data_IF_492639415039
#
_entry.id   IF_492639415039
#
_cell.length_a   1.000
_cell.length_b   1.000
_cell.length_c   1.000
_cell.angle_alpha   90.00
_cell.angle_beta   90.00
_cell.angle_gamma   90.00
#
_symmetry.space_group_name_H-M   'P 1'
#
loop_
_entity.id
_entity.type
_entity.pdbx_description
1 polymer ?
2 branched ?
3 non-polymer ?
4 non-polymer ?
5 non-polymer ?
6 non-polymer ?
7 non-polymer ?
8 non-polymer ?
9 water ?
#
# COMPACT_ATOMS: atom_id res chain seq x y z
N UNK A 29 -18.19 -26.08 17.07
CA UNK A 29 -18.56 -27.35 17.78
C UNK A 29 -18.26 -28.60 16.93
N UNK A 30 -19.17 -28.94 16.02
CA UNK A 30 -18.96 -30.03 15.09
C UNK A 30 -18.43 -29.42 13.81
N UNK A 31 -17.25 -29.87 13.38
CA UNK A 31 -16.57 -29.26 12.24
C UNK A 31 -17.38 -29.28 10.96
N UNK A 32 -18.26 -30.25 10.79
CA UNK A 32 -19.09 -30.34 9.57
C UNK A 32 -20.16 -29.23 9.52
N UNK A 33 -20.42 -28.59 10.65
CA UNK A 33 -21.39 -27.48 10.70
C UNK A 33 -20.75 -26.08 10.62
N UNK A 34 -19.44 -26.01 10.44
CA UNK A 34 -18.76 -24.71 10.31
C UNK A 34 -19.27 -24.02 9.04
N UNK A 35 -19.79 -22.78 9.17
CA UNK A 35 -20.42 -22.16 8.01
C UNK A 35 -19.45 -21.89 6.86
N UNK A 36 -19.95 -22.00 5.64
CA UNK A 36 -19.29 -21.42 4.49
C UNK A 36 -19.30 -19.90 4.62
N UNK A 37 -18.30 -19.22 4.04
CA UNK A 37 -18.15 -17.79 4.26
C UNK A 37 -19.15 -16.95 3.49
N UNK A 38 -19.34 -15.73 3.94
CA UNK A 38 -20.27 -14.83 3.28
C UNK A 38 -19.55 -13.63 2.72
N UNK A 39 -20.20 -12.97 1.77
CA UNK A 39 -19.60 -11.80 1.12
C UNK A 39 -20.08 -10.49 1.76
N UNK A 40 -19.25 -9.45 1.69
CA UNK A 40 -19.63 -8.14 2.18
C UNK A 40 -20.93 -7.69 1.48
N UNK A 41 -21.84 -7.14 2.27
CA UNK A 41 -23.13 -6.71 1.74
C UNK A 41 -23.01 -5.34 1.06
N UNK A 42 -22.97 -5.36 -0.26
CA UNK A 42 -22.75 -4.13 -1.05
C UNK A 42 -23.91 -3.13 -0.89
N UNK A 43 -25.09 -3.62 -0.52
CA UNK A 43 -26.25 -2.76 -0.25
C UNK A 43 -26.02 -1.84 0.95
N UNK A 44 -25.07 -2.16 1.82
CA UNK A 44 -24.76 -1.32 2.97
C UNK A 44 -23.98 -0.05 2.62
N UNK A 45 -23.46 0.05 1.39
CA UNK A 45 -22.63 1.17 0.97
C UNK A 45 -23.42 2.25 0.23
N UNK A 46 -22.95 3.48 0.31
CA UNK A 46 -23.42 4.55 -0.55
C UNK A 46 -22.68 4.49 -1.89
N UNK A 47 -23.25 5.10 -2.93
CA UNK A 47 -22.66 5.09 -4.26
C UNK A 47 -21.23 5.65 -4.21
N UNK A 48 -20.33 4.97 -4.89
CA UNK A 48 -18.93 5.39 -4.96
C UNK A 48 -18.36 4.87 -6.27
N UNK A 49 -17.53 5.67 -6.92
CA UNK A 49 -16.90 5.26 -8.18
C UNK A 49 -15.93 4.12 -7.97
N UNK A 50 -15.91 3.18 -8.92
CA UNK A 50 -14.83 2.21 -9.04
C UNK A 50 -13.62 2.90 -9.66
N UNK A 51 -12.43 2.53 -9.19
CA UNK A 51 -11.19 2.93 -9.81
C UNK A 51 -10.65 1.78 -10.66
N UNK A 52 -10.15 2.12 -11.84
CA UNK A 52 -9.61 1.10 -12.75
C UNK A 52 -8.31 1.58 -13.38
N UNK A 53 -7.60 0.66 -14.03
CA UNK A 53 -6.37 0.96 -14.75
C UNK A 53 -6.68 1.19 -16.21
N UNK A 54 -6.13 2.27 -16.78
CA UNK A 54 -6.20 2.46 -18.22
C UNK A 54 -4.84 2.95 -18.70
N UNK A 55 -4.11 2.07 -19.41
CA UNK A 55 -2.73 2.38 -19.83
C UNK A 55 -1.87 2.67 -18.62
N UNK A 56 -1.18 3.80 -18.61
CA UNK A 56 -0.31 4.17 -17.50
C UNK A 56 -0.99 4.97 -16.39
N UNK A 57 -2.33 5.04 -16.41
CA UNK A 57 -3.09 5.84 -15.45
C UNK A 57 -4.14 5.03 -14.72
N UNK A 58 -4.54 5.53 -13.56
CA UNK A 58 -5.81 5.12 -12.95
C UNK A 58 -6.88 6.09 -13.44
N UNK A 59 -8.10 5.59 -13.60
CA UNK A 59 -9.25 6.44 -13.90
C UNK A 59 -10.42 6.02 -13.03
N UNK A 60 -11.32 6.96 -12.73
CA UNK A 60 -12.57 6.60 -12.07
C UNK A 60 -13.57 6.16 -13.13
N UNK A 61 -14.75 5.72 -12.70
CA UNK A 61 -15.72 5.16 -13.64
C UNK A 61 -16.56 6.22 -14.37
N UNK A 62 -16.23 7.49 -14.13
CA UNK A 62 -16.69 8.62 -14.97
C UNK A 62 -15.65 8.95 -16.04
N UNK A 63 -14.54 8.21 -16.07
CA UNK A 63 -13.48 8.41 -17.05
C UNK A 63 -12.42 9.43 -16.67
N UNK A 64 -12.50 10.01 -15.47
CA UNK A 64 -11.55 11.06 -15.09
C UNK A 64 -10.29 10.43 -14.49
N UNK A 65 -9.12 10.95 -14.84
CA UNK A 65 -7.87 10.49 -14.26
C UNK A 65 -7.90 10.61 -12.74
N UNK A 66 -7.40 9.59 -12.05
CA UNK A 66 -7.43 9.51 -10.60
C UNK A 66 -6.04 9.22 -10.07
N UNK A 67 -5.70 9.88 -8.97
CA UNK A 67 -4.46 9.63 -8.25
C UNK A 67 -4.76 9.24 -6.82
N UNK A 68 -4.26 8.10 -6.36
CA UNK A 68 -4.32 7.77 -4.94
C UNK A 68 -3.35 8.69 -4.22
N UNK A 69 -3.87 9.37 -3.20
CA UNK A 69 -3.11 10.31 -2.37
C UNK A 69 -3.54 10.11 -0.93
N UNK A 70 -2.65 9.61 -0.09
CA UNK A 70 -3.04 9.35 1.28
C UNK A 70 -1.95 8.84 2.17
N UNK A 71 -2.34 8.00 3.12
CA UNK A 71 -1.43 7.57 4.17
C UNK A 71 -1.65 6.11 4.51
N UNK A 72 -0.61 5.50 5.06
CA UNK A 72 -0.75 4.29 5.82
C UNK A 72 -1.22 4.62 7.21
N UNK A 73 -2.04 3.74 7.78
CA UNK A 73 -2.21 3.67 9.22
C UNK A 73 -1.56 2.38 9.71
N UNK A 74 -1.50 2.17 11.02
CA UNK A 74 -0.89 0.97 11.57
C UNK A 74 -1.80 -0.24 11.36
N UNK A 75 -1.23 -1.42 11.59
CA UNK A 75 -1.99 -2.68 11.52
C UNK A 75 -3.23 -2.56 12.40
N UNK A 76 -4.33 -3.11 11.92
CA UNK A 76 -5.60 -3.10 12.65
C UNK A 76 -5.47 -3.60 14.10
N UNK A 77 -4.77 -4.71 14.28
CA UNK A 77 -4.57 -5.28 15.61
C UNK A 77 -3.79 -4.37 16.54
N UNK A 78 -2.80 -3.67 15.98
CA UNK A 78 -2.03 -2.71 16.76
C UNK A 78 -2.98 -1.61 17.28
N UNK A 79 -3.81 -1.08 16.38
CA UNK A 79 -4.74 -0.03 16.76
C UNK A 79 -5.80 -0.48 17.76
N UNK A 80 -6.35 -1.67 17.53
CA UNK A 80 -7.32 -2.24 18.45
C UNK A 80 -6.78 -2.38 19.87
N UNK A 81 -5.51 -2.76 20.00
CA UNK A 81 -4.93 -3.01 21.32
C UNK A 81 -4.94 -1.78 22.23
N UNK A 82 -4.97 -0.59 21.63
CA UNK A 82 -5.06 0.67 22.40
C UNK A 82 -6.37 1.43 22.14
N UNK A 83 -7.37 0.73 21.61
CA UNK A 83 -8.69 1.31 21.32
C UNK A 83 -8.62 2.48 20.35
N UNK A 84 -7.71 2.39 19.38
CA UNK A 84 -7.55 3.44 18.38
C UNK A 84 -8.11 3.04 17.02
N UNK A 85 -8.72 1.86 16.94
CA UNK A 85 -9.39 1.43 15.70
C UNK A 85 -10.79 1.99 15.73
N UNK A 86 -10.96 3.18 15.16
CA UNK A 86 -12.17 3.99 15.27
C UNK A 86 -12.42 4.77 13.99
N UNK A 87 -13.69 5.03 13.68
CA UNK A 87 -14.05 5.89 12.55
C UNK A 87 -13.45 7.29 12.65
N UNK A 88 -13.31 7.80 13.89
CA UNK A 88 -12.71 9.14 14.12
C UNK A 88 -11.35 9.28 13.45
N UNK A 89 -10.61 8.17 13.37
CA UNK A 89 -9.31 8.16 12.71
C UNK A 89 -9.43 8.44 11.21
N UNK A 90 -10.38 7.77 10.56
CA UNK A 90 -10.63 7.97 9.14
C UNK A 90 -11.19 9.38 8.88
N UNK A 91 -12.08 9.82 9.75
CA UNK A 91 -12.67 11.17 9.65
C UNK A 91 -11.61 12.27 9.72
N UNK A 92 -10.69 12.17 10.68
CA UNK A 92 -9.58 13.12 10.77
C UNK A 92 -8.81 13.23 9.45
N UNK A 93 -8.47 12.06 8.89
CA UNK A 93 -7.69 12.01 7.65
C UNK A 93 -8.43 12.57 6.45
N UNK A 94 -9.69 12.17 6.28
CA UNK A 94 -10.50 12.65 5.16
C UNK A 94 -10.82 14.13 5.31
N UNK A 95 -11.17 14.56 6.52
CA UNK A 95 -11.64 15.93 6.73
C UNK A 95 -10.51 16.93 6.87
N UNK A 96 -9.38 16.53 7.44
CA UNK A 96 -8.34 17.49 7.80
C UNK A 96 -7.00 17.33 7.13
N UNK A 97 -6.73 16.18 6.53
CA UNK A 97 -5.43 15.90 5.94
C UNK A 97 -5.47 15.74 4.41
N UNK A 98 -6.65 15.86 3.82
CA UNK A 98 -6.77 15.88 2.37
C UNK A 98 -6.62 14.53 1.66
N UNK A 99 -6.76 13.43 2.40
CA UNK A 99 -6.48 12.11 1.82
C UNK A 99 -7.68 11.65 0.99
N UNK A 100 -7.43 10.89 -0.07
CA UNK A 100 -8.48 10.10 -0.69
C UNK A 100 -8.25 8.59 -0.53
N UNK A 101 -7.20 8.21 0.18
CA UNK A 101 -6.77 6.80 0.28
C UNK A 101 -6.14 6.51 1.63
N UNK A 102 -6.49 5.36 2.19
CA UNK A 102 -5.77 4.81 3.33
C UNK A 102 -5.25 3.41 2.97
N UNK A 103 -3.97 3.18 3.27
CA UNK A 103 -3.39 1.86 3.11
C UNK A 103 -3.39 1.14 4.46
N UNK A 104 -3.89 -0.09 4.46
CA UNK A 104 -3.92 -0.93 5.65
C UNK A 104 -2.84 -2.01 5.54
N UNK A 105 -1.79 -1.93 6.39
CA UNK A 105 -0.73 -2.92 6.32
C UNK A 105 -1.05 -4.09 7.23
N UNK A 106 -1.62 -5.13 6.62
CA UNK A 106 -2.08 -6.30 7.32
C UNK A 106 -0.90 -7.23 7.56
N UNK A 107 -0.43 -7.29 8.81
CA UNK A 107 0.75 -8.09 9.13
C UNK A 107 0.29 -9.52 9.35
N UNK A 108 1.00 -10.49 8.75
CA UNK A 108 0.60 -11.90 8.91
C UNK A 108 0.51 -12.36 10.36
N UNK A 109 1.41 -11.90 11.21
CA UNK A 109 1.34 -12.29 12.63
C UNK A 109 0.01 -11.86 13.28
N UNK A 110 -0.51 -10.71 12.85
CA UNK A 110 -1.72 -10.14 13.38
C UNK A 110 -2.97 -10.81 12.78
N UNK A 111 -2.90 -11.09 11.49
CA UNK A 111 -3.88 -11.93 10.80
C UNK A 111 -4.09 -13.24 11.57
N UNK A 112 -3.00 -13.89 11.95
CA UNK A 112 -3.09 -15.10 12.80
C UNK A 112 -3.58 -14.84 14.21
N UNK A 113 -3.08 -13.78 14.84
CA UNK A 113 -3.42 -13.50 16.22
C UNK A 113 -4.91 -13.20 16.42
N UNK A 114 -5.48 -12.32 15.59
CA UNK A 114 -6.91 -12.05 15.65
C UNK A 114 -7.73 -13.18 15.04
N UNK A 115 -7.15 -13.87 14.07
CA UNK A 115 -7.85 -14.88 13.30
C UNK A 115 -8.53 -14.23 12.09
N UNK A 116 -8.60 -14.96 10.98
CA UNK A 116 -9.21 -14.40 9.75
C UNK A 116 -10.61 -13.83 9.96
N UNK A 117 -11.48 -14.57 10.63
CA UNK A 117 -12.87 -14.14 10.80
C UNK A 117 -12.98 -12.78 11.48
N UNK A 118 -12.22 -12.61 12.57
CA UNK A 118 -12.25 -11.36 13.34
C UNK A 118 -11.54 -10.23 12.59
N UNK A 119 -10.42 -10.54 11.97
CA UNK A 119 -9.69 -9.54 11.22
C UNK A 119 -10.56 -9.02 10.07
N UNK A 120 -11.19 -9.93 9.32
CA UNK A 120 -12.10 -9.53 8.23
C UNK A 120 -13.27 -8.69 8.72
N UNK A 121 -13.81 -9.04 9.89
CA UNK A 121 -14.87 -8.23 10.48
C UNK A 121 -14.43 -6.80 10.77
N UNK A 122 -13.15 -6.61 11.10
CA UNK A 122 -12.64 -5.24 11.29
C UNK A 122 -12.34 -4.55 9.97
N UNK A 123 -11.86 -5.30 8.98
CA UNK A 123 -11.71 -4.70 7.66
C UNK A 123 -13.08 -4.21 7.16
N UNK A 124 -14.16 -4.95 7.47
CA UNK A 124 -15.51 -4.53 7.08
C UNK A 124 -15.82 -3.13 7.64
N UNK A 125 -15.41 -2.86 8.88
CA UNK A 125 -15.58 -1.56 9.49
C UNK A 125 -14.88 -0.49 8.67
N UNK A 126 -13.60 -0.73 8.34
CA UNK A 126 -12.85 0.21 7.53
C UNK A 126 -13.55 0.49 6.19
N UNK A 127 -14.11 -0.56 5.59
CA UNK A 127 -14.82 -0.41 4.32
C UNK A 127 -15.99 0.56 4.48
N UNK A 128 -16.79 0.35 5.51
CA UNK A 128 -17.96 1.20 5.73
C UNK A 128 -17.55 2.66 6.04
N UNK A 129 -16.52 2.81 6.87
CA UNK A 129 -15.99 4.15 7.23
C UNK A 129 -15.44 4.88 6.02
N UNK A 130 -14.58 4.21 5.25
CA UNK A 130 -14.01 4.81 4.03
C UNK A 130 -15.12 5.18 3.03
N UNK A 131 -16.02 4.23 2.80
CA UNK A 131 -17.15 4.46 1.88
C UNK A 131 -17.99 5.67 2.27
N UNK A 132 -18.28 5.80 3.56
CA UNK A 132 -19.07 6.92 4.04
C UNK A 132 -18.38 8.26 3.76
N UNK A 133 -17.05 8.26 3.85
CA UNK A 133 -16.24 9.45 3.62
C UNK A 133 -15.81 9.64 2.17
N UNK A 134 -16.17 8.69 1.29
CA UNK A 134 -15.81 8.77 -0.13
C UNK A 134 -14.34 8.52 -0.43
N UNK A 135 -13.63 7.82 0.46
CA UNK A 135 -12.21 7.52 0.26
C UNK A 135 -12.01 6.03 0.01
N UNK A 136 -10.79 5.66 -0.41
CA UNK A 136 -10.50 4.30 -0.88
C UNK A 136 -9.48 3.60 0.01
N UNK A 137 -9.51 2.28 -0.03
CA UNK A 137 -8.56 1.45 0.68
C UNK A 137 -7.61 0.68 -0.24
N UNK A 138 -6.36 0.63 0.16
CA UNK A 138 -5.38 -0.32 -0.36
C UNK A 138 -5.19 -1.37 0.72
N UNK A 139 -5.47 -2.62 0.39
CA UNK A 139 -5.20 -3.73 1.30
C UNK A 139 -3.82 -4.31 0.96
N UNK A 140 -2.94 -4.29 1.94
CA UNK A 140 -1.54 -4.64 1.78
C UNK A 140 -1.23 -5.87 2.63
N UNK A 141 -0.84 -6.96 1.98
CA UNK A 141 -0.39 -8.15 2.71
C UNK A 141 1.04 -7.85 3.13
N UNK A 142 1.18 -7.45 4.38
CA UNK A 142 2.36 -6.72 4.81
C UNK A 142 3.45 -7.64 5.35
N UNK A 143 4.19 -8.22 4.42
CA UNK A 143 5.36 -9.02 4.73
C UNK A 143 6.61 -8.40 4.11
N UNK A 144 7.76 -8.82 4.64
CA UNK A 144 9.07 -8.43 4.13
C UNK A 144 9.91 -9.69 4.04
N UNK A 145 10.35 -10.02 2.83
CA UNK A 145 11.17 -11.18 2.62
C UNK A 145 10.96 -11.80 1.27
N UNK A 146 11.24 -13.09 1.18
CA UNK A 146 11.21 -13.80 -0.09
C UNK A 146 10.21 -14.95 -0.02
N UNK A 147 9.01 -14.69 -0.55
CA UNK A 147 7.93 -15.67 -0.46
C UNK A 147 8.27 -17.02 -1.09
N UNK A 148 8.99 -17.05 -2.22
CA UNK A 148 9.24 -18.36 -2.81
C UNK A 148 10.03 -19.34 -1.92
N UNK A 149 10.88 -18.85 -1.02
CA UNK A 149 11.55 -19.71 -0.03
C UNK A 149 10.92 -19.64 1.37
N UNK A 150 9.88 -18.81 1.51
CA UNK A 150 9.19 -18.60 2.77
C UNK A 150 10.16 -18.22 3.90
N UNK A 151 11.07 -17.30 3.60
CA UNK A 151 12.02 -16.75 4.56
C UNK A 151 11.86 -15.23 4.62
N UNK A 152 11.92 -14.67 5.83
CA UNK A 152 11.51 -13.28 6.07
C UNK A 152 12.48 -12.47 6.91
N UNK A 153 12.31 -11.16 6.88
CA UNK A 153 13.17 -10.27 7.65
C UNK A 153 12.96 -10.39 9.17
N UNK A 154 11.74 -10.72 9.59
CA UNK A 154 11.35 -10.73 11.01
C UNK A 154 10.08 -11.58 11.15
N UNK A 155 9.92 -12.30 12.28
CA UNK A 155 8.74 -13.16 12.45
C UNK A 155 7.37 -12.48 12.37
N UNK A 156 7.27 -11.18 12.63
CA UNK A 156 6.00 -10.48 12.46
C UNK A 156 5.50 -10.56 11.01
N UNK A 157 6.44 -10.76 10.08
CA UNK A 157 6.14 -10.87 8.65
C UNK A 157 5.98 -12.32 8.14
N UNK A 158 6.17 -13.30 9.02
CA UNK A 158 6.25 -14.69 8.63
C UNK A 158 4.95 -15.15 7.98
N UNK A 159 5.08 -15.83 6.85
CA UNK A 159 3.93 -16.41 6.16
C UNK A 159 4.39 -17.61 5.31
N UNK A 160 3.46 -18.18 4.57
CA UNK A 160 3.77 -19.23 3.62
C UNK A 160 3.06 -18.89 2.32
N UNK A 161 3.42 -19.59 1.25
CA UNK A 161 2.70 -19.43 -0.02
C UNK A 161 1.22 -19.85 0.21
N UNK A 162 1.00 -20.94 0.92
CA UNK A 162 -0.36 -21.40 1.22
C UNK A 162 -1.19 -20.31 1.93
N UNK A 163 -0.63 -19.71 2.98
CA UNK A 163 -1.35 -18.71 3.78
C UNK A 163 -1.58 -17.43 2.96
N UNK A 164 -0.59 -17.07 2.16
CA UNK A 164 -0.69 -15.90 1.29
C UNK A 164 -1.82 -16.09 0.25
N UNK A 165 -1.85 -17.25 -0.42
CA UNK A 165 -2.94 -17.54 -1.34
C UNK A 165 -4.29 -17.49 -0.65
N UNK A 166 -4.36 -18.07 0.55
CA UNK A 166 -5.62 -18.14 1.28
C UNK A 166 -6.09 -16.74 1.68
N UNK A 167 -5.16 -15.88 2.11
CA UNK A 167 -5.51 -14.50 2.43
C UNK A 167 -6.15 -13.86 1.21
N UNK A 168 -5.52 -13.97 0.04
CA UNK A 168 -6.07 -13.33 -1.15
C UNK A 168 -7.37 -13.99 -1.61
N UNK A 169 -7.48 -15.30 -1.43
CA UNK A 169 -8.72 -16.00 -1.75
C UNK A 169 -9.87 -15.44 -0.90
N UNK A 170 -9.64 -15.32 0.40
CA UNK A 170 -10.67 -14.86 1.31
C UNK A 170 -11.06 -13.39 1.07
N UNK A 171 -10.04 -12.56 0.86
CA UNK A 171 -10.25 -11.14 0.62
C UNK A 171 -11.03 -10.91 -0.66
N UNK A 172 -10.66 -11.60 -1.73
CA UNK A 172 -11.27 -11.34 -3.03
C UNK A 172 -12.74 -11.76 -3.03
N UNK A 173 -13.03 -12.91 -2.44
CA UNK A 173 -14.41 -13.36 -2.24
C UNK A 173 -15.22 -12.35 -1.40
N UNK A 174 -14.69 -11.98 -0.24
CA UNK A 174 -15.46 -11.15 0.68
C UNK A 174 -15.79 -9.78 0.10
N UNK A 175 -14.84 -9.17 -0.62
CA UNK A 175 -15.03 -7.78 -1.10
C UNK A 175 -15.35 -7.68 -2.59
N UNK A 176 -15.92 -8.74 -3.14
CA UNK A 176 -16.38 -8.71 -4.53
C UNK A 176 -17.33 -7.54 -4.75
N UNK A 177 -17.13 -6.80 -5.84
CA UNK A 177 -18.03 -5.71 -6.22
C UNK A 177 -18.11 -4.59 -5.18
N UNK A 178 -17.00 -4.31 -4.51
CA UNK A 178 -16.92 -3.24 -3.53
C UNK A 178 -15.98 -2.17 -4.05
N UNK A 179 -16.52 -1.00 -4.47
CA UNK A 179 -15.63 0.00 -5.08
C UNK A 179 -14.62 0.61 -4.10
N UNK A 180 -14.99 0.64 -2.82
CA UNK A 180 -14.15 1.24 -1.76
C UNK A 180 -12.80 0.54 -1.64
N UNK A 181 -12.79 -0.77 -1.85
CA UNK A 181 -11.56 -1.55 -1.78
C UNK A 181 -10.95 -1.56 -3.17
N UNK A 182 -9.92 -0.73 -3.39
CA UNK A 182 -9.49 -0.45 -4.77
C UNK A 182 -8.31 -1.29 -5.24
N UNK A 183 -7.38 -1.56 -4.32
CA UNK A 183 -6.07 -2.12 -4.67
C UNK A 183 -5.73 -3.29 -3.74
N UNK A 184 -5.25 -4.38 -4.35
CA UNK A 184 -4.76 -5.54 -3.62
C UNK A 184 -3.24 -5.60 -3.79
N UNK A 185 -2.54 -5.16 -2.76
CA UNK A 185 -1.09 -5.09 -2.80
C UNK A 185 -0.54 -6.43 -2.31
N UNK A 186 -0.11 -7.25 -3.26
CA UNK A 186 0.07 -8.69 -3.04
C UNK A 186 1.12 -9.08 -1.98
N UNK A 187 2.22 -8.34 -1.90
CA UNK A 187 3.30 -8.62 -0.97
C UNK A 187 4.14 -7.37 -0.79
N UNK A 188 4.02 -6.75 0.38
CA UNK A 188 4.62 -5.44 0.68
C UNK A 188 6.05 -5.22 0.16
N UNK A 189 7.02 -5.94 0.70
CA UNK A 189 8.42 -5.68 0.37
C UNK A 189 9.21 -6.96 0.06
N UNK A 190 9.24 -7.33 -1.22
CA UNK A 190 10.12 -8.41 -1.63
C UNK A 190 11.59 -8.05 -1.42
N UNK A 191 12.32 -8.95 -0.79
CA UNK A 191 13.77 -8.83 -0.62
C UNK A 191 14.34 -10.18 -0.23
N UNK A 192 15.59 -10.44 -0.63
CA UNK A 192 16.33 -11.59 -0.09
C UNK A 192 17.41 -11.21 0.92
N UNK A 193 17.47 -9.92 1.28
CA UNK A 193 18.50 -9.43 2.22
C UNK A 193 19.90 -9.89 1.83
N UNK A 194 20.32 -9.49 0.63
CA UNK A 194 21.64 -9.89 0.11
C UNK A 194 21.73 -11.39 -0.17
N UNK A 195 20.60 -11.99 -0.55
CA UNK A 195 20.49 -13.43 -0.84
C UNK A 195 20.74 -14.31 0.39
N UNK A 196 20.59 -13.74 1.58
CA UNK A 196 20.60 -14.54 2.80
C UNK A 196 19.27 -15.30 3.00
N UNK A 197 18.19 -14.83 2.37
CA UNK A 197 16.88 -15.48 2.50
C UNK A 197 16.58 -16.45 1.37
N UNK A 198 17.44 -16.50 0.37
CA UNK A 198 17.21 -17.25 -0.86
C UNK A 198 17.89 -16.55 -2.01
N UNK A 199 17.87 -17.17 -3.20
CA UNK A 199 18.45 -16.54 -4.40
C UNK A 199 17.38 -15.76 -5.14
N UNK A 200 17.51 -14.44 -5.17
CA UNK A 200 16.47 -13.63 -5.82
C UNK A 200 16.44 -14.05 -7.28
N UNK A 201 15.24 -14.23 -7.82
CA UNK A 201 15.07 -14.72 -9.18
C UNK A 201 13.79 -14.13 -9.74
N UNK A 202 13.93 -13.18 -10.66
CA UNK A 202 12.76 -12.47 -11.17
C UNK A 202 11.71 -13.40 -11.77
N UNK A 203 12.13 -14.35 -12.61
CA UNK A 203 11.18 -15.26 -13.28
C UNK A 203 10.27 -15.97 -12.28
N UNK A 204 10.89 -16.45 -11.21
CA UNK A 204 10.18 -17.13 -10.13
C UNK A 204 9.16 -16.20 -9.44
N UNK A 205 9.58 -14.97 -9.15
CA UNK A 205 8.72 -14.02 -8.46
C UNK A 205 7.57 -13.54 -9.38
N UNK A 206 7.92 -13.28 -10.63
CA UNK A 206 6.96 -12.90 -11.66
C UNK A 206 5.87 -13.97 -11.77
N UNK A 207 6.28 -15.23 -11.87
CA UNK A 207 5.35 -16.37 -11.99
C UNK A 207 4.42 -16.48 -10.79
N UNK A 208 4.96 -16.29 -9.59
CA UNK A 208 4.17 -16.36 -8.37
C UNK A 208 3.14 -15.21 -8.30
N UNK A 209 3.55 -14.01 -8.68
CA UNK A 209 2.60 -12.89 -8.76
C UNK A 209 1.48 -13.16 -9.78
N UNK A 210 1.85 -13.70 -10.93
CA UNK A 210 0.87 -14.07 -11.96
C UNK A 210 -0.12 -15.10 -11.41
N UNK A 211 0.39 -16.05 -10.62
CA UNK A 211 -0.46 -17.05 -9.96
C UNK A 211 -1.47 -16.42 -8.98
N UNK A 212 -1.01 -15.49 -8.16
CA UNK A 212 -1.90 -14.76 -7.26
C UNK A 212 -2.92 -13.93 -8.04
N UNK A 213 -2.46 -13.22 -9.06
CA UNK A 213 -3.37 -12.46 -9.93
C UNK A 213 -4.46 -13.35 -10.53
N UNK A 214 -4.09 -14.54 -10.99
CA UNK A 214 -5.06 -15.43 -11.61
C UNK A 214 -6.16 -15.88 -10.62
N UNK A 215 -5.77 -16.18 -9.39
CA UNK A 215 -6.74 -16.49 -8.32
C UNK A 215 -7.68 -15.33 -8.06
N UNK A 216 -7.13 -14.12 -8.03
CA UNK A 216 -7.89 -12.91 -7.76
C UNK A 216 -8.87 -12.63 -8.89
N UNK A 217 -8.36 -12.59 -10.11
CA UNK A 217 -9.19 -12.30 -11.27
C UNK A 217 -10.26 -13.35 -11.51
N UNK A 218 -10.02 -14.59 -11.08
CA UNK A 218 -11.06 -15.62 -11.15
C UNK A 218 -12.26 -15.32 -10.26
N UNK A 219 -12.04 -14.48 -9.24
CA UNK A 219 -13.02 -14.17 -8.18
C UNK A 219 -13.60 -12.76 -8.31
N UNK A 220 -12.77 -11.79 -8.74
CA UNK A 220 -13.22 -10.40 -8.95
C UNK A 220 -12.29 -9.70 -9.94
N UNK A 221 -12.79 -9.40 -11.13
CA UNK A 221 -11.98 -8.76 -12.18
C UNK A 221 -11.88 -7.23 -12.06
N UNK A 222 -12.57 -6.64 -11.09
CA UNK A 222 -12.62 -5.18 -10.95
C UNK A 222 -11.50 -4.60 -10.09
N UNK A 223 -10.84 -5.44 -9.31
CA UNK A 223 -9.81 -4.96 -8.38
C UNK A 223 -8.49 -4.76 -9.11
N UNK A 224 -7.62 -3.94 -8.53
CA UNK A 224 -6.31 -3.63 -9.12
C UNK A 224 -5.23 -4.32 -8.28
N UNK A 225 -4.59 -5.36 -8.84
CA UNK A 225 -3.44 -5.95 -8.18
C UNK A 225 -2.23 -5.00 -8.28
N UNK A 226 -1.47 -4.91 -7.19
CA UNK A 226 -0.30 -4.08 -7.13
C UNK A 226 0.93 -4.95 -6.86
N UNK A 227 1.87 -4.93 -7.80
CA UNK A 227 3.03 -5.81 -7.81
C UNK A 227 4.31 -5.05 -7.45
N UNK A 228 5.17 -5.68 -6.64
CA UNK A 228 6.41 -5.06 -6.20
C UNK A 228 7.65 -5.78 -6.73
N UNK A 229 8.72 -5.01 -6.88
CA UNK A 229 10.02 -5.56 -7.24
C UNK A 229 10.91 -5.85 -6.04
N UNK A 230 12.17 -6.18 -6.32
CA UNK A 230 13.11 -6.61 -5.28
C UNK A 230 13.72 -5.41 -4.55
N UNK A 231 14.69 -5.67 -3.67
CA UNK A 231 15.34 -4.62 -2.90
C UNK A 231 14.35 -3.80 -2.08
N UNK A 232 13.48 -4.53 -1.38
CA UNK A 232 12.40 -3.96 -0.57
C UNK A 232 11.46 -3.08 -1.40
N UNK A 233 10.94 -3.64 -2.49
CA UNK A 233 9.98 -2.96 -3.38
C UNK A 233 10.55 -1.65 -3.94
N UNK A 234 11.86 -1.61 -4.15
CA UNK A 234 12.51 -0.45 -4.73
C UNK A 234 12.82 -0.63 -6.22
N UNK A 235 13.21 -1.83 -6.61
CA UNK A 235 13.75 -2.06 -7.95
C UNK A 235 12.72 -2.70 -8.88
N UNK A 236 12.11 -1.88 -9.73
CA UNK A 236 11.19 -2.37 -10.76
C UNK A 236 11.88 -2.70 -12.08
N UNK A 237 13.20 -2.47 -12.16
CA UNK A 237 13.90 -2.58 -13.44
C UNK A 237 13.71 -3.91 -14.20
N UNK A 238 13.47 -5.03 -13.48
CA UNK A 238 13.22 -6.24 -14.27
C UNK A 238 12.00 -6.17 -15.21
N UNK A 239 11.05 -5.27 -14.93
CA UNK A 239 9.86 -5.19 -15.77
C UNK A 239 10.14 -4.55 -17.14
N UNK A 240 11.32 -3.96 -17.32
CA UNK A 240 11.69 -3.40 -18.62
C UNK A 240 11.67 -4.52 -19.67
N UNK A 241 12.23 -5.68 -19.31
CA UNK A 241 12.26 -6.81 -20.21
C UNK A 241 11.25 -7.90 -19.89
N UNK A 242 10.82 -8.00 -18.63
CA UNK A 242 9.96 -9.09 -18.22
C UNK A 242 8.83 -8.63 -17.29
N UNK A 243 7.94 -7.75 -17.81
CA UNK A 243 6.82 -7.30 -16.99
C UNK A 243 5.86 -8.44 -16.70
N UNK A 244 5.11 -8.33 -15.60
CA UNK A 244 4.06 -9.30 -15.31
C UNK A 244 3.10 -9.35 -16.52
N UNK A 245 2.77 -10.55 -16.99
CA UNK A 245 1.99 -10.70 -18.23
C UNK A 245 0.49 -10.77 -17.97
N UNK A 246 -0.02 -9.76 -17.26
CA UNK A 246 -1.43 -9.62 -16.96
C UNK A 246 -1.81 -8.16 -17.11
N UNK A 247 -3.06 -7.92 -17.53
CA UNK A 247 -3.57 -6.56 -17.70
C UNK A 247 -4.19 -6.04 -16.42
N UNK A 248 -4.36 -4.72 -16.34
CA UNK A 248 -5.11 -4.09 -15.24
C UNK A 248 -4.38 -4.02 -13.91
N UNK A 249 -3.05 -4.17 -13.94
CA UNK A 249 -2.26 -4.09 -12.71
C UNK A 249 -1.50 -2.78 -12.62
N UNK A 250 -1.02 -2.50 -11.42
CA UNK A 250 -0.16 -1.37 -11.17
C UNK A 250 1.09 -1.86 -10.45
N UNK A 251 2.13 -1.04 -10.40
CA UNK A 251 3.38 -1.42 -9.72
C UNK A 251 3.64 -0.55 -8.51
N UNK A 252 4.11 -1.18 -7.44
CA UNK A 252 4.51 -0.49 -6.22
C UNK A 252 5.94 0.03 -6.28
N UNK A 253 6.18 1.11 -5.55
CA UNK A 253 7.54 1.59 -5.33
C UNK A 253 7.66 2.13 -3.92
N UNK A 254 8.79 1.88 -3.27
CA UNK A 254 9.05 2.35 -1.92
C UNK A 254 10.31 3.20 -1.94
N UNK A 255 10.18 4.45 -2.44
CA UNK A 255 11.36 5.30 -2.62
C UNK A 255 11.72 6.06 -1.34
N UNK A 256 12.20 5.33 -0.35
CA UNK A 256 12.66 5.94 0.87
C UNK A 256 13.94 6.73 0.59
N UNK A 257 14.21 7.75 1.41
CA UNK A 257 15.24 8.74 1.09
C UNK A 257 16.65 8.18 0.91
N UNK A 258 17.02 7.15 1.67
CA UNK A 258 18.39 6.64 1.63
C UNK A 258 18.58 5.51 0.60
N UNK A 259 17.53 5.21 -0.18
CA UNK A 259 17.63 4.14 -1.18
C UNK A 259 18.51 4.55 -2.35
N UNK A 260 18.34 5.78 -2.83
CA UNK A 260 19.22 6.33 -3.87
C UNK A 260 20.34 7.06 -3.16
N UNK A 261 21.57 6.83 -3.60
CA UNK A 261 22.74 7.38 -2.93
C UNK A 261 23.67 8.14 -3.88
N UNK A 262 23.19 9.25 -4.45
CA UNK A 262 24.09 10.02 -5.32
C UNK A 262 25.22 10.69 -4.52
N UNK A 263 26.40 10.77 -5.11
CA UNK A 263 27.51 11.47 -4.46
C UNK A 263 27.20 12.95 -4.28
N UNK A 264 26.55 13.56 -5.28
CA UNK A 264 26.07 14.94 -5.18
C UNK A 264 24.55 14.99 -5.01
N UNK A 265 24.11 15.54 -3.88
CA UNK A 265 22.70 15.50 -3.46
C UNK A 265 21.86 16.65 -4.03
N UNK A 266 21.37 16.50 -5.25
CA UNK A 266 20.46 17.50 -5.84
C UNK A 266 19.31 16.81 -6.56
N UNK A 267 18.34 17.61 -7.01
CA UNK A 267 17.19 17.08 -7.75
C UNK A 267 17.60 16.21 -8.94
N UNK A 268 18.52 16.71 -9.77
CA UNK A 268 18.87 16.04 -11.01
C UNK A 268 19.38 14.62 -10.76
N UNK A 269 20.29 14.49 -9.82
CA UNK A 269 20.93 13.20 -9.55
C UNK A 269 19.97 12.20 -8.90
N UNK A 270 19.16 12.67 -7.97
CA UNK A 270 18.14 11.79 -7.37
C UNK A 270 17.14 11.38 -8.45
N UNK A 271 16.72 12.33 -9.28
CA UNK A 271 15.72 12.04 -10.32
C UNK A 271 16.22 10.96 -11.27
N UNK A 272 17.49 11.04 -11.66
CA UNK A 272 18.06 10.07 -12.58
C UNK A 272 18.08 8.68 -11.94
N UNK A 273 18.50 8.59 -10.67
CA UNK A 273 18.58 7.30 -10.00
C UNK A 273 17.19 6.70 -9.80
N UNK A 274 16.25 7.53 -9.38
CA UNK A 274 14.87 7.08 -9.23
C UNK A 274 14.30 6.61 -10.57
N UNK A 275 14.56 7.37 -11.64
CA UNK A 275 14.17 6.98 -13.01
C UNK A 275 14.63 5.58 -13.37
N UNK A 276 15.91 5.31 -13.09
CA UNK A 276 16.57 4.04 -13.46
C UNK A 276 15.91 2.83 -12.81
N UNK A 277 15.55 2.97 -11.53
CA UNK A 277 15.10 1.85 -10.72
C UNK A 277 13.59 1.66 -10.63
N UNK A 278 12.82 2.74 -10.66
CA UNK A 278 11.39 2.64 -10.50
C UNK A 278 10.54 3.65 -11.27
N UNK A 279 11.01 4.88 -11.41
CA UNK A 279 10.21 5.94 -12.04
C UNK A 279 9.83 5.69 -13.49
N UNK A 280 10.73 5.05 -14.24
CA UNK A 280 10.47 4.70 -15.65
C UNK A 280 9.16 3.91 -15.81
N UNK A 281 8.78 3.15 -14.79
CA UNK A 281 7.59 2.32 -14.86
C UNK A 281 6.33 3.14 -15.12
N UNK A 282 6.27 4.34 -14.55
CA UNK A 282 5.12 5.24 -14.68
C UNK A 282 4.89 5.71 -16.12
N UNK A 283 5.86 5.51 -17.01
CA UNK A 283 5.68 5.81 -18.42
C UNK A 283 4.72 4.84 -19.10
N UNK A 284 4.58 3.65 -18.53
CA UNK A 284 3.86 2.55 -19.20
C UNK A 284 2.73 1.97 -18.35
N UNK A 285 2.91 1.97 -17.03
CA UNK A 285 1.93 1.43 -16.08
C UNK A 285 1.68 2.43 -14.96
N UNK A 286 0.52 2.31 -14.27
CA UNK A 286 0.34 3.16 -13.10
C UNK A 286 1.24 2.67 -11.96
N UNK A 287 1.71 3.63 -11.16
CA UNK A 287 2.62 3.33 -10.04
C UNK A 287 2.06 3.96 -8.77
N UNK A 288 2.06 3.20 -7.67
CA UNK A 288 1.74 3.75 -6.36
C UNK A 288 2.95 3.61 -5.47
N UNK A 289 3.45 4.74 -4.97
CA UNK A 289 4.51 4.73 -3.96
C UNK A 289 3.86 4.46 -2.63
N UNK A 290 3.69 3.17 -2.31
CA UNK A 290 2.89 2.78 -1.13
C UNK A 290 3.61 2.93 0.19
N UNK A 291 4.91 3.20 0.15
CA UNK A 291 5.64 3.69 1.31
C UNK A 291 6.64 4.73 0.85
N UNK A 292 6.69 5.82 1.62
CA UNK A 292 7.67 6.86 1.45
C UNK A 292 7.59 7.72 2.71
N UNK A 293 8.61 8.52 2.94
CA UNK A 293 8.64 9.40 4.10
C UNK A 293 10.01 9.47 4.70
N UNK A 294 10.16 10.31 5.73
CA UNK A 294 11.45 10.51 6.37
C UNK A 294 11.28 10.97 7.82
N UNK A 295 12.36 10.81 8.58
CA UNK A 295 12.54 11.49 9.86
C UNK A 295 13.99 11.99 9.92
N UNK A 296 14.22 13.09 10.63
CA UNK A 296 15.58 13.58 10.86
C UNK A 296 16.45 12.45 11.40
N UNK A 297 17.76 12.45 11.09
CA UNK A 297 18.63 11.39 11.59
C UNK A 297 18.69 11.32 13.12
N UNK A 298 18.43 12.43 13.80
CA UNK A 298 18.39 12.44 15.27
C UNK A 298 16.96 12.51 15.80
N UNK A 299 15.99 12.14 14.97
CA UNK A 299 14.58 12.21 15.33
C UNK A 299 14.06 10.91 15.91
N UNK A 300 12.75 10.85 16.09
CA UNK A 300 12.14 9.73 16.76
C UNK A 300 12.16 8.45 15.91
N UNK A 301 12.65 7.36 16.47
CA UNK A 301 12.68 6.07 15.76
C UNK A 301 13.43 6.13 14.43
N UNK A 302 14.52 6.88 14.38
CA UNK A 302 15.30 7.02 13.16
C UNK A 302 16.06 5.72 12.85
N UNK A 303 16.02 5.30 11.59
CA UNK A 303 16.78 4.13 11.13
C UNK A 303 16.89 4.20 9.63
N UNK A 304 17.90 3.52 9.08
CA UNK A 304 17.99 3.30 7.64
C UNK A 304 16.71 2.58 7.19
N UNK A 305 16.14 2.96 6.03
CA UNK A 305 16.54 3.96 5.04
C UNK A 305 15.72 5.24 5.09
N UNK A 306 15.18 5.60 6.27
CA UNK A 306 14.22 6.71 6.37
C UNK A 306 14.83 8.03 6.90
N UNK A 307 16.15 8.06 7.14
CA UNK A 307 16.79 9.26 7.66
C UNK A 307 17.02 10.28 6.55
N UNK A 308 16.66 11.53 6.82
CA UNK A 308 16.89 12.63 5.89
C UNK A 308 16.81 13.99 6.60
N UNK A 309 17.49 14.99 6.03
CA UNK A 309 17.45 16.34 6.58
C UNK A 309 16.16 17.10 6.24
N UNK A 310 15.30 16.52 5.41
CA UNK A 310 14.01 17.14 5.05
C UNK A 310 13.93 17.55 3.60
N UNK A 311 15.08 17.73 2.95
CA UNK A 311 15.09 18.13 1.54
C UNK A 311 14.45 17.08 0.63
N UNK A 312 14.48 15.82 1.06
CA UNK A 312 13.77 14.75 0.34
C UNK A 312 12.30 15.04 0.09
N UNK A 313 11.64 15.68 1.05
CA UNK A 313 10.20 15.89 0.95
C UNK A 313 9.78 16.63 -0.32
N UNK A 314 10.25 17.87 -0.48
CA UNK A 314 9.93 18.60 -1.72
C UNK A 314 10.40 17.86 -2.98
N UNK A 315 11.52 17.16 -2.89
CA UNK A 315 12.10 16.50 -4.05
C UNK A 315 11.24 15.30 -4.52
N UNK A 316 10.87 14.42 -3.60
CA UNK A 316 10.04 13.27 -3.98
C UNK A 316 8.65 13.72 -4.44
N UNK A 317 8.08 14.74 -3.80
CA UNK A 317 6.78 15.25 -4.23
C UNK A 317 6.87 15.85 -5.64
N UNK A 318 7.88 16.67 -5.88
CA UNK A 318 8.12 17.22 -7.22
C UNK A 318 8.24 16.10 -8.27
N UNK A 319 9.03 15.08 -7.94
CA UNK A 319 9.22 13.93 -8.84
C UNK A 319 7.92 13.20 -9.12
N UNK A 320 7.17 12.87 -8.07
CA UNK A 320 5.90 12.16 -8.25
C UNK A 320 4.85 12.98 -9.02
N UNK A 321 4.79 14.28 -8.74
CA UNK A 321 3.83 15.17 -9.40
C UNK A 321 4.13 15.26 -10.89
N UNK A 322 5.42 15.33 -11.21
CA UNK A 322 5.89 15.35 -12.59
C UNK A 322 5.47 14.09 -13.36
N UNK A 323 5.50 12.94 -12.69
CA UNK A 323 5.22 11.67 -13.36
C UNK A 323 3.79 11.19 -13.18
N UNK A 324 2.98 11.92 -12.41
CA UNK A 324 1.61 11.50 -12.11
C UNK A 324 1.50 10.30 -11.17
N UNK A 325 2.55 10.07 -10.37
CA UNK A 325 2.63 8.91 -9.47
C UNK A 325 1.75 9.07 -8.22
N UNK A 326 1.04 7.99 -7.87
CA UNK A 326 0.20 7.94 -6.68
C UNK A 326 1.05 7.58 -5.45
N UNK A 327 0.55 7.86 -4.25
CA UNK A 327 1.33 7.64 -3.02
C UNK A 327 0.53 7.51 -1.75
N UNK A 328 1.06 6.72 -0.81
CA UNK A 328 0.56 6.67 0.55
C UNK A 328 1.75 6.75 1.51
N UNK A 329 1.82 7.85 2.25
CA UNK A 329 2.94 8.14 3.15
C UNK A 329 2.93 7.15 4.31
N UNK A 330 4.13 6.77 4.77
CA UNK A 330 4.28 5.92 5.93
C UNK A 330 4.84 6.80 7.05
N UNK A 331 4.20 6.89 8.23
CA UNK A 331 2.93 6.24 8.59
C UNK A 331 2.16 7.19 9.53
N UNK A 332 0.84 7.21 9.38
CA UNK A 332 -0.02 8.03 10.22
C UNK A 332 -0.31 7.32 11.53
N UNK A 333 0.66 7.40 12.42
CA UNK A 333 0.65 6.71 13.70
C UNK A 333 1.71 7.44 14.54
N UNK A 334 1.49 7.54 15.86
CA UNK A 334 2.47 8.23 16.73
C UNK A 334 3.55 7.31 17.31
N UNK A 335 3.42 6.00 17.14
CA UNK A 335 4.36 5.02 17.71
C UNK A 335 5.30 4.44 16.65
N UNK A 336 4.71 4.04 15.52
CA UNK A 336 5.44 3.46 14.41
C UNK A 336 6.12 4.54 13.58
N UNK A 337 7.37 4.30 13.17
CA UNK A 337 8.16 5.36 12.54
C UNK A 337 8.52 5.06 11.08
N UNK A 338 8.78 6.10 10.28
CA UNK A 338 8.69 7.51 10.67
C UNK A 338 7.25 7.93 10.84
N UNK A 339 6.97 8.66 11.92
CA UNK A 339 5.60 9.07 12.21
C UNK A 339 5.15 10.27 11.38
N UNK A 340 3.85 10.38 11.17
CA UNK A 340 3.26 11.62 10.63
C UNK A 340 2.68 12.49 11.75
N UNK A 341 2.47 11.88 12.91
CA UNK A 341 1.86 12.58 14.05
C UNK A 341 2.62 12.21 15.33
N UNK A 342 2.58 13.12 16.30
CA UNK A 342 3.34 12.95 17.54
C UNK A 342 2.49 12.35 18.64
N UNK A 343 1.18 12.38 18.46
CA UNK A 343 0.24 11.94 19.47
C UNK A 343 -1.11 11.67 18.82
N UNK A 344 -2.04 11.16 19.61
CA UNK A 344 -3.37 10.88 19.08
C UNK A 344 -4.28 12.10 18.99
N UNK A 345 -3.78 13.28 19.37
CA UNK A 345 -4.43 14.54 19.03
C UNK A 345 -4.01 15.01 17.65
N UNK A 346 -3.21 14.20 16.94
CA UNK A 346 -2.80 14.46 15.56
C UNK A 346 -1.87 15.65 15.40
N UNK A 347 -1.11 15.98 16.45
CA UNK A 347 -0.05 16.98 16.34
C UNK A 347 0.91 16.53 15.24
N UNK A 348 1.07 17.32 14.16
CA UNK A 348 1.91 16.79 13.08
C UNK A 348 3.39 16.72 13.42
N UNK A 349 4.05 15.67 12.95
CA UNK A 349 5.51 15.58 12.95
C UNK A 349 6.04 16.45 11.82
N UNK A 350 7.35 16.52 11.66
CA UNK A 350 7.94 17.29 10.57
C UNK A 350 7.39 16.83 9.22
N UNK A 351 7.48 15.52 8.97
CA UNK A 351 7.02 15.04 7.66
C UNK A 351 5.52 15.12 7.57
N UNK A 352 4.83 14.95 8.70
CA UNK A 352 3.38 15.06 8.73
C UNK A 352 2.91 16.42 8.29
N UNK A 353 3.52 17.46 8.86
CA UNK A 353 3.15 18.84 8.50
C UNK A 353 3.39 19.07 7.01
N UNK A 354 4.51 18.57 6.51
CA UNK A 354 4.84 18.74 5.10
C UNK A 354 3.82 18.07 4.16
N UNK A 355 3.58 16.78 4.35
CA UNK A 355 2.67 16.04 3.49
C UNK A 355 1.21 16.47 3.66
N UNK A 356 0.84 16.91 4.86
CA UNK A 356 -0.49 17.43 5.08
C UNK A 356 -0.79 18.60 4.14
N UNK A 357 0.15 19.54 4.04
CA UNK A 357 -0.07 20.69 3.16
C UNK A 357 -0.05 20.28 1.68
N UNK A 358 0.83 19.34 1.31
CA UNK A 358 0.87 18.84 -0.06
C UNK A 358 -0.47 18.22 -0.45
N UNK A 359 -1.01 17.37 0.43
CA UNK A 359 -2.27 16.67 0.13
C UNK A 359 -3.49 17.62 0.10
N UNK A 360 -3.54 18.53 1.07
CA UNK A 360 -4.58 19.55 1.10
C UNK A 360 -4.56 20.39 -0.18
N UNK A 361 -3.37 20.80 -0.63
CA UNK A 361 -3.25 21.58 -1.87
C UNK A 361 -3.62 20.77 -3.10
N UNK A 362 -3.23 19.49 -3.13
CA UNK A 362 -3.58 18.62 -4.24
C UNK A 362 -5.09 18.38 -4.31
N UNK A 363 -5.74 18.30 -3.15
CA UNK A 363 -7.17 18.04 -3.10
C UNK A 363 -7.96 19.20 -3.70
N UNK A 364 -7.51 20.43 -3.41
CA UNK A 364 -8.00 21.61 -4.09
C UNK A 364 -7.47 21.61 -5.51
X LIG B 1 8.29 0.35 13.81
X LIG B 1 8.00 0.52 12.32
X LIG B 1 7.65 -0.82 11.67
X LIG B 1 6.59 -1.58 12.47
X LIG B 1 6.32 -2.99 11.91
X LIG B 1 7.15 -0.44 14.46
X LIG B 1 7.37 -0.63 15.87
X LIG B 1 8.42 1.64 14.41
X LIG B 1 9.13 1.15 11.69
X LIG B 1 7.13 -0.64 10.36
X LIG B 1 7.02 -1.71 13.81
X LIG B 1 5.66 -2.95 10.64
X LIG B 2 7.42 -1.42 8.08
X LIG B 2 8.44 -1.52 6.94
X LIG B 2 8.99 -0.12 6.66
X LIG B 2 9.41 0.64 7.92
X LIG B 2 9.73 2.10 7.56
X LIG B 2 8.04 -0.71 9.28
X LIG B 2 6.95 -2.71 8.45
X LIG B 2 7.85 -2.08 5.73
X LIG B 2 10.06 -0.15 5.71
X LIG B 2 8.36 0.62 8.91
X LIG B 2 10.27 2.75 8.70
X LIG B 3 12.22 -0.75 4.93
X LIG B 3 13.46 -1.59 5.16
X LIG B 3 13.80 -1.75 6.65
X LIG B 3 12.58 -2.08 7.51
X LIG B 3 12.93 -2.06 9.01
X LIG B 3 11.09 -1.12 5.89
X LIG B 3 11.80 -0.88 3.57
X LIG B 3 14.50 -0.88 4.45
X LIG B 3 14.78 -2.79 6.85
X LIG B 3 11.58 -1.10 7.25
X LIG B 3 11.74 -2.00 9.81
X LIG B 4 16.45 -0.98 3.05
X LIG B 4 17.81 -1.65 2.82
X LIG B 4 18.61 -1.68 4.12
X LIG B 4 17.76 -2.27 5.24
X LIG B 4 18.46 -2.30 6.59
X LIG B 4 15.71 -1.60 4.24
X LIG B 4 15.62 -1.15 1.89
X LIG B 4 18.52 -0.91 1.82
X LIG B 4 19.78 -2.46 3.93
X LIG B 4 16.56 -1.51 5.38
X LIG B 4 17.54 -2.74 7.58
X LIG C 1 -13.06 -3.50 -5.05
X LIG D 1 -19.48 0.23 12.00
X LIG D 1 -19.52 0.54 10.54
X LIG D 1 -18.40 0.99 12.67
X LIG D 1 -19.30 -1.22 12.22
X LIG D 1 -20.79 0.64 12.57
X LIG E 1 -15.47 -18.84 -0.95
X LIG E 1 -14.29 -18.14 -1.29
X LIG E 1 -15.97 -19.61 -2.17
X LIG E 1 -15.13 -20.75 -2.42
X LIG E 1 -17.41 -20.06 -1.94
X LIG E 1 -17.56 -20.33 -0.57
X LIG F 1 2.40 -19.12 8.44
X LIG F 1 3.83 -18.97 8.33
X LIG F 1 2.06 -20.35 9.26
X LIG F 1 2.16 -21.52 8.45
X LIG G 1 23.87 -10.08 -5.47
X LIG G 1 24.53 -10.25 -4.20
X LIG G 1 23.51 -10.30 -3.08
X LIG G 1 23.07 -8.96 -2.80
X LIG H 1 16.43 -8.25 -2.99
X LIG I 1 19.98 2.38 11.35
#
# INVERSE_FOLDING_TARGET
MRTTKFLALALCLLASASALSANNSAPSNDWWDIPYPSQFDVKSLKTQSFISVKGNKFIDDKGKTFTFRGVNIADTGKLLSRNQWQKSLFEELANNWGVNTIRLPIHPVSWRKLGPDVYLGHIDEAVRWANDLGIYLILDWHSIGYLPTEQYQHPMYDTTIKETRDFWRRITFRYQNVPTVAVYELFNEPTTMGNTLGERNWAEWKTLNESLIDMIYASDKTVIPLVAGFNWAYDLSPIKKAPIEREGIAYAAHPYPQKAKPEVKNDKNFFKLWDEKWGFAADTYPVIATQLGWVQPDGYGAHIPVKDDGSYGPRIVKYMQKKGVSYTVWVFDPDWSPTMINDWDFTPSEQGAFFKQVMLEAKKR
BGC C2 C3 C4 C5 C6 C1 O1 O2 O3 O4 O5 O6
BGC C2 C3 C4 C5 C6 C1 O2 O3 O4 O5 O6
BGC C2 C3 C4 C5 C6 C1 O2 O3 O4 O5 O6
BGC C2 C3 C4 C5 C6 C1 O2 O3 O4 O5 O6
MG MG
SO4 S O1 O2 O3 O4
GOL C1 O1 C2 O2 C3 O3
PGE C1 O1 C2 O2
GXT O1 C1 C O
CL CL
CL CL
#
